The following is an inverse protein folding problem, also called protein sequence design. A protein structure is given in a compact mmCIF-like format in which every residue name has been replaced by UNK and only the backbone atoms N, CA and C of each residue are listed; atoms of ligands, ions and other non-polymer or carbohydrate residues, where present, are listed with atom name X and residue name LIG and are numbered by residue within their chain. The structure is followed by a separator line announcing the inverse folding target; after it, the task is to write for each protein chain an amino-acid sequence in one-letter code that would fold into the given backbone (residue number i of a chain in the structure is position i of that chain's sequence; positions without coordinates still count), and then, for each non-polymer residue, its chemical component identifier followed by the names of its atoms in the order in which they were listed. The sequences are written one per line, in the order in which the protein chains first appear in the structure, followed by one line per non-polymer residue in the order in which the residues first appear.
data_IF_446221129099
#
_entry.id   IF_446221129099
#
_cell.length_a   1.000
_cell.length_b   1.000
_cell.length_c   1.000
_cell.angle_alpha   90.00
_cell.angle_beta   90.00
_cell.angle_gamma   90.00
#
_symmetry.space_group_name_H-M   'P 1'
#
loop_
_entity.id
_entity.type
_entity.pdbx_description
1 polymer ?
#
# COMPACT_ATOMS: atom_id res chain seq x y z
N UNK A 1 -26.36 -0.82 4.29
CA UNK A 1 -24.74 -1.10 5.14
C UNK A 1 -25.50 -0.62 6.63
N UNK A 2 -25.56 -2.09 7.44
CA UNK A 2 -25.65 -2.11 8.86
C UNK A 2 -24.89 -2.75 9.41
N UNK A 3 -23.64 -2.19 10.39
CA UNK A 3 -22.89 -2.44 11.25
C UNK A 3 -23.38 -1.67 12.08
N UNK A 4 -23.50 -2.55 13.69
CA UNK A 4 -23.73 -1.89 14.78
C UNK A 4 -22.43 -1.90 15.33
N UNK A 5 -22.70 0.04 16.08
CA UNK A 5 -21.61 0.53 16.36
C UNK A 5 -22.21 0.72 17.71
N UNK A 6 -21.43 0.13 19.03
CA UNK A 6 -21.57 0.78 20.27
C UNK A 6 -20.68 1.80 20.74
N UNK A 7 -21.16 2.42 20.86
CA UNK A 7 -20.43 4.28 21.00
C UNK A 7 -20.03 3.94 22.66
N UNK A 8 -19.02 3.33 23.13
CA UNK A 8 -18.84 4.17 24.68
C UNK A 8 -19.12 5.49 25.29
N UNK A 9 -19.09 5.88 26.16
CA UNK A 9 -20.36 6.88 26.26
C UNK A 9 -18.44 8.18 26.80
N UNK A 10 -18.37 9.21 25.70
CA UNK A 10 -17.11 9.64 25.94
C UNK A 10 -16.96 10.22 27.07
N UNK A 11 -16.14 11.08 27.03
CA UNK A 11 -15.73 12.28 28.52
C UNK A 11 -15.78 13.41 27.66
N UNK A 12 -16.16 14.60 28.75
CA UNK A 12 -16.28 15.88 28.09
C UNK A 12 -15.30 16.42 26.90
N UNK A 13 -14.12 15.95 27.46
CA UNK A 13 -13.02 16.39 26.63
C UNK A 13 -12.89 15.00 25.01
N UNK A 14 -13.69 14.26 25.03
CA UNK A 14 -13.21 13.47 24.17
C UNK A 14 -14.46 14.49 22.32
N UNK A 15 -13.68 14.57 22.09
CA UNK A 15 -14.20 15.13 20.44
C UNK A 15 -14.22 13.72 19.22
N UNK A 16 -15.72 13.28 19.21
CA UNK A 16 -15.62 12.66 18.30
C UNK A 16 -15.75 13.36 16.50
N UNK A 17 -15.10 13.26 15.65
CA UNK A 17 -14.83 13.17 14.07
C UNK A 17 -15.14 12.13 13.42
N UNK A 18 -16.49 11.87 12.63
CA UNK A 18 -17.08 11.20 11.12
C UNK A 18 -16.74 11.54 9.86
N UNK A 19 -15.78 11.16 9.06
CA UNK A 19 -16.02 11.29 7.73
C UNK A 19 -16.39 10.22 7.15
N UNK A 20 -17.43 11.15 6.53
CA UNK A 20 -18.30 9.70 5.38
C UNK A 20 -17.46 10.34 3.84
N UNK A 21 -16.28 8.97 3.39
CA UNK A 21 -16.02 9.06 2.14
C UNK A 21 -16.86 7.92 1.43
N UNK A 22 -17.27 8.78 0.04
CA UNK A 22 -17.88 7.76 -0.78
C UNK A 22 -17.20 7.18 -1.84
N UNK A 23 -17.11 5.85 -2.48
CA UNK A 23 -16.51 5.50 -2.73
C UNK A 23 -15.58 5.93 -4.12
N UNK A 24 -16.80 6.84 -5.01
CA UNK A 24 -16.26 7.55 -6.21
C UNK A 24 -14.94 8.32 -5.22
N UNK A 25 -14.34 8.52 -4.56
CA UNK A 25 -13.39 9.34 -3.50
C UNK A 25 -12.22 8.33 -3.85
N UNK A 26 -12.68 7.18 -4.03
CA UNK A 26 -10.72 6.53 -4.00
C UNK A 26 -10.20 6.45 -5.79
N UNK A 27 -11.49 6.86 -6.53
CA UNK A 27 -10.91 6.54 -7.97
C UNK A 27 -10.07 7.84 -8.30
N UNK A 28 -10.29 9.10 -7.35
CA UNK A 28 -9.40 10.64 -7.17
C UNK A 28 -8.43 9.90 -6.61
N UNK A 29 -8.39 9.29 -5.90
CA UNK A 29 -7.19 9.46 -4.95
C UNK A 29 -5.97 7.83 -5.34
N UNK A 30 -6.96 6.95 -6.08
CA UNK A 30 -5.61 6.33 -6.79
C UNK A 30 -4.52 6.47 -7.45
N UNK A 31 -5.07 7.58 -8.65
CA UNK A 31 -3.84 7.81 -9.17
C UNK A 31 -2.69 8.49 -7.91
N UNK A 32 -2.81 9.05 -7.05
CA UNK A 32 -2.24 9.69 -6.34
C UNK A 32 -1.42 8.44 -5.11
N UNK A 33 -2.37 7.73 -4.88
CA UNK A 33 -0.96 6.04 -4.36
C UNK A 33 -0.95 5.58 -5.57
N UNK A 34 0.33 5.56 -5.79
CA UNK A 34 1.41 4.94 -6.67
C UNK A 34 1.07 3.72 -7.18
N UNK A 35 0.33 3.77 -8.30
CA UNK A 35 -0.52 2.28 -8.25
C UNK A 35 0.73 1.04 -8.41
N UNK A 36 1.69 0.68 -8.45
CA UNK A 36 2.69 0.14 -8.38
C UNK A 36 2.78 -0.52 -7.02
N UNK A 37 1.93 0.28 -5.56
CA UNK A 37 2.30 -0.45 -4.58
C UNK A 37 0.97 -0.86 -4.23
N UNK A 38 1.42 -2.09 -4.03
CA UNK A 38 0.10 -3.41 -4.00
C UNK A 38 -0.15 -3.50 -2.57
N UNK A 39 0.72 -2.95 -1.15
CA UNK A 39 -0.33 -2.22 -0.20
C UNK A 39 -1.67 -1.39 -0.03
N UNK A 40 -1.12 0.02 -0.89
CA UNK A 40 -2.59 0.67 -0.87
C UNK A 40 -2.88 0.46 -2.35
N UNK A 41 -3.17 -0.39 -3.16
CA UNK A 41 -4.23 -1.16 -3.93
C UNK A 41 -4.92 -2.60 -3.04
N UNK A 42 -4.33 -2.99 -2.40
CA UNK A 42 -5.64 -3.81 -1.17
C UNK A 42 -5.95 -3.70 0.12
N UNK A 43 -5.51 -1.86 0.64
CA UNK A 43 -6.23 -1.08 1.03
C UNK A 43 -7.04 -0.94 0.46
N UNK A 44 -7.41 -0.13 -0.87
CA UNK A 44 -8.52 0.06 -1.26
C UNK A 44 -9.37 -0.77 -1.52
N UNK A 45 -9.23 -1.85 -2.07
CA UNK A 45 -10.18 -2.83 -2.79
C UNK A 45 -10.56 -3.67 -1.28
N UNK A 46 -10.09 -3.15 -0.22
CA UNK A 46 -10.58 -3.83 0.97
C UNK A 46 -11.60 -2.85 0.93
N UNK A 47 -11.23 -1.39 1.37
CA UNK A 47 -12.34 -0.68 1.97
C UNK A 47 -13.53 -0.18 0.97
N UNK A 48 -13.45 -0.70 -0.70
CA UNK A 48 -14.23 -1.04 -1.73
C UNK A 48 -15.25 -1.87 -1.60
N UNK A 49 -14.80 -3.01 -1.38
CA UNK A 49 -15.45 -4.36 -1.69
C UNK A 49 -16.13 -4.31 0.32
N UNK A 50 -17.50 -3.62 0.13
CA UNK A 50 -18.53 -4.08 0.72
C UNK A 50 -19.40 -5.48 1.04
N UNK A 51 -18.12 -5.93 1.59
CA UNK A 51 -18.64 -7.69 2.08
C UNK A 51 -19.12 -7.66 3.25
N UNK A 52 -20.43 -8.23 3.64
CA UNK A 52 -21.38 -8.49 4.14
C UNK A 52 -20.81 -8.41 5.86
N UNK A 53 -19.60 -8.36 6.21
CA UNK A 53 -18.35 -8.13 7.58
C UNK A 53 -18.34 -6.78 7.99
N UNK A 54 -18.98 -6.42 8.76
CA UNK A 54 -19.14 -5.09 9.39
C UNK A 54 -17.74 -5.33 10.42
N UNK A 55 -16.68 -4.33 9.46
CA UNK A 55 -15.28 -4.77 9.73
C UNK A 55 -14.85 -3.32 10.06
N UNK A 56 -14.59 -2.85 11.33
CA UNK A 56 -13.92 -1.49 11.23
C UNK A 56 -12.13 -1.89 11.86
N UNK A 57 -11.31 -1.22 10.99
CA UNK A 57 -9.84 -0.59 11.06
C UNK A 57 -9.93 0.46 12.05
N UNK A 58 -8.85 0.11 13.68
CA UNK A 58 -8.73 1.37 14.58
C UNK A 58 -6.70 1.57 14.56
N UNK A 59 -6.96 2.29 14.33
CA UNK A 59 -5.50 3.15 13.89
C UNK A 59 -5.19 3.88 15.39
N UNK A 60 -4.26 3.20 15.85
CA UNK A 60 -3.32 4.04 16.70
C UNK A 60 -2.47 5.00 16.67
N UNK A 61 -2.74 5.86 16.63
CA UNK A 61 -2.07 7.21 15.38
C UNK A 61 -2.22 8.37 16.19
N UNK A 62 -2.87 8.70 17.36
CA UNK A 62 -2.90 10.12 18.26
C UNK A 62 -1.09 10.42 18.80
N UNK A 63 -0.26 9.90 18.08
CA UNK A 63 1.08 10.11 18.24
C UNK A 63 1.51 10.70 17.54
N UNK A 64 0.98 10.39 15.94
CA UNK A 64 1.70 10.37 14.81
C UNK A 64 1.23 11.97 14.39
N UNK A 65 2.41 12.86 14.51
CA UNK A 65 1.94 14.13 14.13
C UNK A 65 1.26 14.76 12.54
N UNK A 66 2.06 13.96 11.89
CA UNK A 66 1.32 13.84 9.83
C UNK A 66 0.09 13.46 9.95
N UNK A 67 -0.73 12.52 10.60
CA UNK A 67 -2.05 12.34 11.26
C UNK A 67 -2.50 13.40 11.68
N UNK A 68 -2.30 13.79 12.54
CA UNK A 68 -2.69 14.59 13.57
C UNK A 68 -3.06 16.24 12.76
N UNK A 69 -2.16 16.96 12.22
CA UNK A 69 -2.35 17.36 11.08
C UNK A 69 -2.63 17.62 9.82
N UNK A 70 -3.30 16.24 9.22
CA UNK A 70 -4.17 16.27 8.49
C UNK A 70 -5.52 16.59 9.03
N UNK A 71 -5.65 15.46 9.60
CA UNK A 71 -7.08 15.77 10.38
C UNK A 71 -7.91 17.16 10.68
N UNK A 72 -6.56 17.84 11.69
CA UNK A 72 -6.57 19.37 12.32
C UNK A 72 -7.38 19.75 10.70
N UNK A 73 -6.40 19.90 9.95
CA UNK A 73 -6.70 20.64 9.07
C UNK A 73 -8.21 20.25 8.50
N UNK A 74 -8.24 19.31 7.66
CA UNK A 74 -10.00 18.58 7.29
C UNK A 74 -11.19 19.45 8.34
N UNK A 75 -10.91 19.60 9.91
CA UNK A 75 -11.83 19.78 10.09
C UNK A 75 -11.97 21.77 10.04
N UNK A 76 -10.42 22.25 10.45
CA UNK A 76 -10.47 23.73 10.05
C UNK A 76 -10.58 24.25 8.55
N UNK A 77 -10.69 23.51 7.44
CA UNK A 77 -11.04 23.74 6.30
C UNK A 77 -12.72 23.43 6.07
N UNK A 78 -12.88 22.81 6.50
CA UNK A 78 -14.41 22.19 7.04
C UNK A 78 -15.11 23.06 7.52
N UNK A 79 -14.66 23.62 8.70
CA UNK A 79 -15.26 24.88 9.69
C UNK A 79 -15.31 25.91 8.74
N UNK A 80 -14.23 26.40 8.12
CA UNK A 80 -13.95 28.14 7.73
C UNK A 80 -14.68 28.40 6.07
N UNK A 81 -14.94 27.15 5.26
CA UNK A 81 -15.10 26.82 3.87
C UNK A 81 -14.94 28.13 3.22
N UNK A 82 -13.25 28.29 3.32
CA UNK A 82 -12.33 28.71 1.91
C UNK A 82 -12.98 28.62 0.36
N UNK A 83 -12.85 29.32 -0.29
CA UNK A 83 -12.28 29.26 -1.60
C UNK A 83 -11.67 27.75 -1.57
N UNK A 84 -12.38 26.58 -2.67
CA UNK A 84 -11.57 25.38 -3.14
C UNK A 84 -11.63 24.29 -2.07
N UNK A 85 -12.06 24.89 -0.97
CA UNK A 85 -11.88 23.77 0.13
C UNK A 85 -12.84 22.59 0.32
N UNK A 86 -13.21 22.01 -1.04
CA UNK A 86 -13.88 20.37 -1.01
C UNK A 86 -12.46 19.88 -2.14
N UNK A 87 -11.57 20.84 -2.82
CA UNK A 87 -10.28 20.30 -3.95
C UNK A 87 -9.47 19.83 -2.39
N UNK A 88 -8.95 20.74 -1.27
CA UNK A 88 -7.90 21.35 -0.50
C UNK A 88 -8.56 19.97 0.37
N UNK A 89 -9.87 19.62 1.26
CA UNK A 89 -10.08 18.73 1.53
C UNK A 89 -10.02 17.07 0.88
N UNK A 90 -10.41 17.20 -0.41
CA UNK A 90 -9.98 15.99 -1.00
C UNK A 90 -8.72 15.25 -1.38
N UNK A 91 -7.67 16.25 -1.49
CA UNK A 91 -6.32 16.43 -1.71
C UNK A 91 -5.87 15.80 -0.06
N UNK A 92 -6.18 16.67 1.00
CA UNK A 92 -5.62 16.42 2.22
C UNK A 92 -6.26 14.90 3.05
N UNK A 93 -7.45 14.51 2.30
CA UNK A 93 -8.30 13.07 2.99
C UNK A 93 -6.93 12.41 2.03
N UNK A 94 -6.56 11.98 0.62
CA UNK A 94 -5.78 11.87 -0.17
C UNK A 94 -4.48 11.21 0.93
N UNK A 95 -3.79 12.85 1.37
CA UNK A 95 -2.93 12.61 2.25
C UNK A 95 -2.99 11.43 3.28
N UNK A 96 -4.32 11.63 3.70
CA UNK A 96 -4.60 11.34 5.56
C UNK A 96 -4.29 9.50 4.90
N UNK A 97 -4.90 8.98 3.67
CA UNK A 97 -4.94 7.49 3.49
C UNK A 97 -3.86 7.28 3.24
N UNK A 98 -2.84 8.17 2.55
CA UNK A 98 -1.12 7.84 2.08
C UNK A 98 -1.02 8.12 3.59
N UNK A 99 -0.70 8.48 4.17
CA UNK A 99 -0.02 8.26 5.92
C UNK A 99 -0.31 7.02 6.71
N UNK A 100 -2.09 6.65 6.48
CA UNK A 100 -2.25 5.54 7.40
C UNK A 100 -1.82 3.87 6.42
N UNK A 101 -1.98 4.16 5.26
CA UNK A 101 -0.81 3.29 4.68
C UNK A 101 0.39 2.89 5.24
N UNK A 102 0.97 3.70 6.10
CA UNK A 102 2.41 3.37 6.29
C UNK A 102 2.58 3.62 8.14
N UNK A 103 1.12 3.29 8.24
CA UNK A 103 0.87 3.39 10.00
C UNK A 103 0.05 1.90 10.23
N UNK A 104 0.74 0.92 9.06
CA UNK A 104 -0.28 -0.40 9.81
C UNK A 104 0.07 -1.26 10.69
N UNK A 105 1.64 -1.18 10.73
CA UNK A 105 1.55 -1.57 11.92
C UNK A 105 1.35 -0.92 13.78
N UNK A 106 0.33 0.03 13.60
CA UNK A 106 -0.67 0.31 14.46
C UNK A 106 -2.07 0.67 14.36
N UNK A 107 -2.14 -0.92 13.56
CA UNK A 107 -3.89 -1.01 13.25
C UNK A 107 -4.11 -2.52 14.57
N UNK A 108 -4.94 -2.07 15.31
CA UNK A 108 -5.72 -2.90 16.11
C UNK A 108 -7.64 -3.13 15.65
N UNK A 109 -7.12 -4.12 15.28
CA UNK A 109 -8.74 -5.20 15.15
C UNK A 109 -9.34 -6.15 16.20
N UNK A 110 -10.73 -5.78 16.32
CA UNK A 110 -11.53 -6.18 17.18
C UNK A 110 -12.07 -7.68 16.59
N UNK A 111 -11.62 -8.48 15.54
CA UNK A 111 -12.32 -9.50 14.79
C UNK A 111 -11.36 -10.00 14.38
N UNK A 112 -11.59 -11.79 14.53
CA UNK A 112 -10.45 -12.55 14.31
C UNK A 112 -10.07 -12.61 12.61
N UNK A 113 -11.34 -12.43 11.75
CA UNK A 113 -11.18 -12.53 10.24
C UNK A 113 -10.53 -11.35 9.57
N UNK A 114 -10.77 -9.91 10.35
CA UNK A 114 -9.91 -8.95 10.21
C UNK A 114 -8.44 -8.96 10.53
N UNK A 115 -7.50 -9.50 11.36
CA UNK A 115 -6.25 -10.11 11.84
C UNK A 115 -5.90 -11.02 10.67
N UNK A 116 -6.22 -11.37 9.44
CA UNK A 116 -5.91 -12.00 8.51
C UNK A 116 -5.81 -11.18 7.46
N UNK A 117 -6.48 -10.10 7.20
CA UNK A 117 -6.36 -8.59 6.50
C UNK A 117 -5.15 -7.90 6.58
N UNK A 118 -4.78 -7.50 7.81
CA UNK A 118 -3.79 -6.81 8.63
C UNK A 118 -2.21 -7.71 8.45
N UNK A 119 -2.40 -9.20 8.37
CA UNK A 119 -1.60 -9.85 8.21
C UNK A 119 -0.79 -9.51 6.73
N UNK A 120 -1.61 -9.52 5.98
CA UNK A 120 -1.49 -9.35 4.11
C UNK A 120 -0.88 -8.40 4.21
N UNK A 121 -1.68 -7.03 4.81
CA UNK A 121 -0.79 -5.72 5.23
C UNK A 121 -0.08 -5.50 5.42
N UNK A 122 1.07 -6.08 6.35
CA UNK A 122 2.18 -6.01 7.10
C UNK A 122 3.24 -6.91 6.00
N UNK A 123 2.48 -8.16 5.52
CA UNK A 123 3.45 -8.83 4.34
C UNK A 123 3.89 -7.96 3.10
N UNK A 124 2.95 -7.30 2.57
CA UNK A 124 2.85 -6.64 1.38
C UNK A 124 4.29 -5.12 1.96
N UNK A 125 3.62 -4.97 2.84
CA UNK A 125 4.50 -3.56 3.18
C UNK A 125 5.73 -4.18 3.81
N UNK A 126 6.17 -5.43 4.48
CA UNK A 126 7.07 -5.87 4.24
C UNK A 126 8.07 -6.00 2.79
N UNK A 127 6.98 -6.38 1.91
CA UNK A 127 7.81 -7.01 0.84
C UNK A 127 8.07 -4.80 0.07
N UNK A 128 7.45 -4.23 0.35
CA UNK A 128 8.00 -2.62 -0.13
C UNK A 128 9.35 -2.50 0.18
N UNK A 129 9.22 -2.78 1.46
CA UNK A 129 10.59 -2.07 2.46
C UNK A 129 12.03 -2.64 2.23
N UNK A 130 11.62 -4.53 1.97
CA UNK A 130 12.79 -5.57 1.93
C UNK A 130 12.61 -6.03 0.46
N UNK A 131 12.22 -5.75 -0.40
CA UNK A 131 12.16 -6.35 -1.92
C UNK A 131 13.67 -7.27 -2.34
N UNK A 132 14.47 -6.51 -1.64
CA UNK A 132 15.72 -7.08 -2.07
C UNK A 132 16.16 -8.76 -1.57
N UNK A 133 15.94 -8.72 -0.31
CA UNK A 133 16.14 -10.12 0.57
C UNK A 133 14.77 -10.74 1.54
N UNK A 134 13.40 -9.99 0.49
CA UNK A 134 12.73 -10.69 1.00
C UNK A 134 12.27 -12.38 1.35
N UNK A 135 11.54 -12.65 1.92
CA UNK A 135 11.35 -14.08 2.71
C UNK A 135 10.16 -14.64 3.20
N UNK A 136 9.29 -15.16 2.64
CA UNK A 136 8.24 -15.50 3.67
C UNK A 136 8.15 -15.97 4.57
N UNK A 137 9.42 -17.40 4.90
CA UNK A 137 9.96 -17.64 6.11
C UNK A 137 10.23 -16.41 7.09
N UNK A 138 11.24 -15.52 7.13
CA UNK A 138 11.14 -14.08 7.71
C UNK A 138 10.21 -13.78 8.21
N UNK A 139 9.34 -13.61 7.00
CA UNK A 139 7.97 -13.03 7.68
C UNK A 139 6.77 -13.63 8.97
N UNK A 140 6.91 -14.67 8.21
CA UNK A 140 5.50 -15.85 9.42
C UNK A 140 6.16 -15.95 10.43
N UNK A 141 7.84 -16.28 10.68
CA UNK A 141 7.95 -16.30 11.60
C UNK A 141 8.35 -14.57 12.57
N UNK A 142 8.28 -13.89 11.92
CA UNK A 142 8.23 -12.46 12.70
C UNK A 142 7.13 -12.64 13.69
N UNK A 143 5.76 -13.18 12.44
CA UNK A 143 4.42 -12.82 13.11
C UNK A 143 3.69 -14.22 13.94
N UNK A 144 4.88 -15.26 13.93
CA UNK A 144 4.74 -16.35 14.68
C UNK A 144 3.37 -17.56 13.83
N UNK A 145 3.58 -17.17 12.81
CA UNK A 145 2.31 -17.92 11.16
C UNK A 145 3.61 -18.68 11.14
N UNK A 146 2.76 -19.93 10.74
CA UNK A 146 3.86 -20.74 9.60
C UNK A 146 3.52 -20.38 7.81
N UNK A 147 4.41 -20.64 7.31
CA UNK A 147 4.76 -20.14 6.22
C UNK A 147 3.56 -20.63 5.07
N UNK A 148 2.89 -21.86 5.42
CA UNK A 148 2.07 -22.69 4.88
C UNK A 148 0.67 -21.49 4.68
N UNK A 149 0.42 -21.67 6.20
CA UNK A 149 -0.75 -20.42 6.36
C UNK A 149 -0.57 -18.38 5.68
N UNK A 150 0.43 -18.14 6.06
CA UNK A 150 0.86 -17.08 5.17
C UNK A 150 0.42 -17.11 3.98
N UNK A 151 1.02 -18.49 3.13
CA UNK A 151 0.96 -18.29 1.80
C UNK A 151 -0.30 -18.52 1.48
N UNK A 152 -1.29 -19.11 2.21
CA UNK A 152 -2.79 -19.18 1.39
C UNK A 152 -3.45 -17.76 1.97
N UNK A 153 -3.13 -17.20 3.09
CA UNK A 153 -3.91 -15.99 3.44
C UNK A 153 -3.38 -14.78 2.20
N UNK A 154 -2.23 -14.74 1.74
CA UNK A 154 -1.64 -14.04 0.72
C UNK A 154 -2.93 -14.07 -0.62
N UNK A 155 -2.77 -15.27 -1.10
CA UNK A 155 -3.46 -16.02 -2.24
C UNK A 155 -4.92 -15.92 -2.15
N UNK A 156 -5.48 -16.20 -1.09
CA UNK A 156 -6.80 -15.81 -1.24
C UNK A 156 -6.95 -13.95 -0.98
N UNK A 157 -6.06 -13.44 -0.69
CA UNK A 157 -6.58 -11.66 0.01
C UNK A 157 -6.44 -10.75 -1.48
N UNK A 158 -5.29 -11.74 -2.06
CA UNK A 158 -4.29 -10.68 -3.14
C UNK A 158 -4.59 -11.44 -4.19
N UNK A 159 -5.20 -12.71 -4.63
CA UNK A 159 -4.60 -13.22 -5.65
C UNK A 159 -3.64 -14.25 -6.23
N UNK A 160 -2.87 -13.12 -5.86
CA UNK A 160 -1.35 -14.01 -5.86
C UNK A 160 -0.62 -14.49 -5.21
N UNK A 161 0.64 -15.23 -5.45
CA UNK A 161 1.47 -15.78 -4.44
C UNK A 161 2.39 -14.99 -3.88
N UNK A 162 2.86 -14.63 -2.77
CA UNK A 162 4.08 -13.97 -2.63
C UNK A 162 5.19 -13.70 -3.32
N UNK A 163 5.90 -14.89 -3.98
CA UNK A 163 6.85 -14.97 -4.95
C UNK A 163 6.36 -13.88 -6.27
N UNK A 164 5.01 -13.96 -7.05
CA UNK A 164 4.81 -13.20 -7.63
C UNK A 164 4.41 -11.65 -7.41
N UNK A 165 4.21 -11.08 -6.06
CA UNK A 165 4.58 -9.66 -5.49
C UNK A 165 5.74 -9.42 -5.34
N UNK A 166 6.28 -10.06 -4.89
CA UNK A 166 8.25 -9.95 -4.33
C UNK A 166 8.52 -9.72 -5.89
N UNK A 167 8.14 -10.30 -6.85
CA UNK A 167 8.69 -10.39 -8.31
C UNK A 167 8.41 -9.46 -8.91
N UNK A 168 7.41 -8.34 -9.21
CA UNK A 168 6.61 -7.79 -9.46
C UNK A 168 7.24 -5.98 -8.42
N UNK A 169 7.16 -6.52 -7.18
CA UNK A 169 8.17 -5.08 -6.43
C UNK A 169 9.39 -4.86 -7.32
N UNK A 170 10.23 -6.30 -7.68
CA UNK A 170 11.50 -5.73 -8.02
C UNK A 170 11.64 -5.61 -9.43
N UNK A 171 11.03 -5.81 -10.29
CA UNK A 171 10.39 -5.58 -11.64
C UNK A 171 10.37 -3.53 -12.03
N UNK A 172 9.45 -3.42 -10.70
CA UNK A 172 8.98 -2.24 -10.85
C UNK A 172 10.29 -1.37 -10.67
N UNK A 173 10.77 -1.77 -9.64
CA UNK A 173 12.02 -0.97 -8.77
C UNK A 173 13.59 -1.15 -9.71
N UNK A 174 13.49 -2.22 -10.80
CA UNK A 174 14.72 -2.55 -11.63
C UNK A 174 13.78 -1.28 -12.66
N UNK A 175 12.75 -1.04 -13.27
CA UNK A 175 12.23 -0.35 -14.03
C UNK A 175 12.40 1.29 -13.59
N UNK A 176 12.46 1.60 -12.49
CA UNK A 176 12.32 3.48 -11.72
C UNK A 176 14.12 3.28 -11.97
N UNK A 177 15.03 2.33 -11.15
CA UNK A 177 16.40 2.66 -11.68
C UNK A 177 16.59 2.75 -12.97
N UNK A 178 15.90 2.26 -14.24
CA UNK A 178 16.38 1.85 -15.45
C UNK A 178 16.35 3.06 -16.05
N UNK A 179 15.35 3.54 -15.79
CA UNK A 179 15.01 5.73 -15.98
C UNK A 179 15.36 6.42 -15.15
N UNK A 180 15.92 6.32 -14.21
CA UNK A 180 16.59 7.61 -12.98
C UNK A 180 17.94 7.17 -13.12
N UNK A 181 18.41 6.52 -13.35
CA UNK A 181 19.80 6.24 -13.22
C UNK A 181 20.88 5.99 -14.58
N UNK A 182 22.40 5.59 -14.43
CA UNK A 182 22.85 5.40 -15.47
C UNK A 182 23.81 4.19 -15.19
N UNK A 183 23.18 3.71 -14.02
CA UNK A 183 23.75 2.56 -13.28
C UNK A 183 23.85 1.41 -14.46
N UNK A 184 25.09 0.37 -14.58
CA UNK A 184 25.36 -0.72 -15.35
C UNK A 184 23.73 -1.56 -15.66
N UNK A 185 23.49 -2.21 -16.23
CA UNK A 185 22.39 -3.20 -16.40
C UNK A 185 22.11 -4.37 -15.07
N UNK A 186 23.49 -4.99 -15.15
CA UNK A 186 24.01 -6.31 -14.19
C UNK A 186 24.14 -5.69 -12.84
N UNK A 187 24.50 -4.41 -12.71
CA UNK A 187 24.47 -3.39 -11.09
C UNK A 187 22.70 -3.31 -10.38
N UNK A 188 21.96 -3.24 -11.44
CA UNK A 188 20.58 -2.88 -11.45
C UNK A 188 20.19 -4.23 -10.81
N UNK A 189 19.93 -5.57 -11.81
CA UNK A 189 19.70 -6.77 -11.46
C UNK A 189 20.07 -7.19 -9.68
N UNK A 190 21.56 -6.80 -9.82
CA UNK A 190 21.98 -7.22 -8.16
C UNK A 190 20.87 -6.69 -7.16
N UNK A 191 20.99 -4.93 -7.49
CA UNK A 191 20.43 -4.19 -6.46
C UNK A 191 18.86 -4.56 -5.95
N UNK A 192 18.46 -4.90 -7.20
CA UNK A 192 16.79 -5.66 -7.29
C UNK A 192 16.80 -7.16 -6.13
N UNK A 193 17.87 -7.71 -6.02
CA UNK A 193 17.99 -8.92 -5.27
C UNK A 193 17.88 -10.18 -6.42
N UNK A 194 18.52 -9.60 -7.48
CA UNK A 194 18.71 -11.32 -8.49
C UNK A 194 20.18 -11.30 -8.71
N UNK A 195 20.64 -12.66 -8.51
CA UNK A 195 21.74 -13.37 -8.46
C UNK A 195 22.25 -13.85 -10.33
N UNK A 196 20.71 -14.44 -10.98
CA UNK A 196 20.72 -15.17 -12.11
C UNK A 196 20.27 -13.92 -13.06
N UNK A 197 21.13 -12.97 -13.71
CA UNK A 197 21.29 -12.03 -14.58
C UNK A 197 20.02 -12.57 -16.30
N UNK A 198 20.48 -13.79 -16.41
CA UNK A 198 19.65 -14.52 -17.83
C UNK A 198 17.98 -14.79 -17.68
N UNK A 199 17.72 -14.99 -15.78
CA UNK A 199 16.43 -15.46 -15.41
C UNK A 199 15.87 -14.10 -15.46
N UNK A 200 16.85 -12.67 -14.60
CA UNK A 200 16.22 -11.36 -14.79
C UNK A 200 15.24 -10.78 -16.17
N UNK A 201 16.45 -10.78 -17.41
CA UNK A 201 16.38 -10.75 -18.93
C UNK A 201 15.36 -10.91 -19.05
N UNK A 202 15.00 -12.72 -18.75
CA UNK A 202 13.62 -13.16 -19.47
C UNK A 202 12.60 -12.85 -19.00
N UNK A 203 11.95 -12.63 -17.27
CA UNK A 203 10.69 -12.54 -16.68
C UNK A 203 11.02 -10.45 -17.17
N UNK A 204 11.81 -9.94 -17.38
CA UNK A 204 11.62 -7.97 -17.76
C UNK A 204 11.34 -8.13 -18.98
N UNK A 205 11.65 -8.91 -19.99
CA UNK A 205 10.79 -8.96 -21.25
C UNK A 205 9.43 -9.25 -21.51
N UNK A 206 9.69 -10.54 -20.49
CA UNK A 206 7.92 -11.14 -20.52
C UNK A 206 7.15 -10.29 -19.95
N UNK A 207 7.61 -8.93 -19.01
CA UNK A 207 6.41 -8.25 -18.11
C UNK A 207 6.51 -7.02 -18.65
N UNK A 208 7.31 -6.08 -19.44
CA UNK A 208 7.27 -4.83 -20.16
C UNK A 208 7.77 -4.89 -21.98
N UNK A 209 7.35 -6.17 -22.41
CA UNK A 209 7.26 -6.01 -23.44
C UNK A 209 9.18 -6.49 -24.59
N UNK A 210 10.11 -5.78 -23.98
CA UNK A 210 11.61 -5.27 -24.63
C UNK A 210 12.41 -5.87 -23.36
N UNK A 211 13.70 -6.12 -23.78
CA UNK A 211 14.95 -6.35 -22.68
C UNK A 211 15.38 -4.80 -21.76
N UNK A 212 15.63 -5.19 -20.77
CA UNK A 212 16.38 -3.98 -19.55
C UNK A 212 17.08 -2.44 -21.06
N UNK A 213 17.96 -3.18 -21.60
CA UNK A 213 18.87 -2.03 -22.21
C UNK A 213 18.01 -1.85 -23.93
N UNK A 214 16.73 -2.35 -23.66
CA UNK A 214 16.09 -1.68 -25.18
C UNK A 214 15.02 -0.45 -24.60
N UNK A 215 14.61 -0.88 -23.14
CA UNK A 215 14.07 -0.21 -22.06
C UNK A 215 14.43 1.30 -21.78
N UNK A 216 15.73 1.37 -21.35
CA UNK A 216 16.80 2.35 -21.29
C UNK A 216 16.48 3.08 -22.25
N UNK A 217 16.81 2.82 -23.44
CA UNK A 217 17.10 3.36 -24.76
C UNK A 217 15.84 4.32 -25.05
N UNK A 218 14.63 3.71 -25.45
CA UNK A 218 13.61 4.05 -25.75
C UNK A 218 13.05 5.33 -24.59
N UNK A 219 13.02 5.14 -23.21
CA UNK A 219 12.74 5.93 -22.01
C UNK A 219 13.81 7.74 -22.13
N UNK A 220 15.36 6.85 -22.30
CA UNK A 220 16.33 8.08 -22.58
C UNK A 220 16.48 9.21 -24.04
N UNK A 221 15.06 8.88 -24.80
CA UNK A 221 15.28 9.27 -26.31
C UNK A 221 16.32 8.95 -27.34
N UNK A 222 17.00 7.72 -26.89
CA UNK A 222 17.46 7.39 -27.68
C UNK A 222 17.12 6.35 -28.88
N UNK A 223 15.74 5.90 -28.79
CA UNK A 223 15.14 5.27 -29.85
C UNK A 223 14.89 5.61 -30.83
N UNK A 224 15.97 5.83 -31.81
CA UNK A 224 15.81 5.93 -33.16
C UNK A 224 15.21 5.11 -33.92
#
# INVERSE_FOLDING_TARGET
QFSYHEVMAASEEDIGINFIVLPEFFDAVLPMLNQENALSSFLVSTLRKNTNTAGYLHYRVADVLPVQNLVENLVWSWQNRQANYRDINQTTMGLLFMQLVNETDRIESGNPQQYQGIFVMQILKYIEENYKNASLAEVAGRMNQSVSNMSKLIKHYTGRTFKELLQEKRLAQAEYMLKGTRLPITDIIYQVGYDNTSYFHRIFKEAYGMSPKSYRALENGQAR
#
